data_IF_530396524192
#
_entry.id   IF_530396524192
#
_cell.length_a   1.000
_cell.length_b   1.000
_cell.length_c   1.000
_cell.angle_alpha   90.00
_cell.angle_beta   90.00
_cell.angle_gamma   90.00
#
_symmetry.space_group_name_H-M   'P 1'
#
loop_
_entity.id
_entity.type
_entity.pdbx_description
1 polymer ?
#
# COMPACT_ATOMS: atom_id res chain seq x y z
N UNK A 1 15.09 -23.32 5.47
CA UNK A 1 13.98 -22.95 5.82
C UNK A 1 13.15 -23.06 4.52
N UNK A 2 12.21 -23.19 4.81
CA UNK A 2 11.28 -24.01 4.18
C UNK A 2 10.99 -23.10 2.69
N UNK A 3 10.78 -23.25 1.69
CA UNK A 3 10.16 -22.90 0.46
C UNK A 3 8.86 -23.94 0.78
N UNK A 4 7.65 -23.42 1.17
CA UNK A 4 6.63 -23.42 0.98
C UNK A 4 5.87 -23.48 -0.80
N UNK A 5 5.96 -24.34 -1.60
CA UNK A 5 5.59 -24.48 -2.73
C UNK A 5 3.90 -24.22 -2.25
N UNK A 6 3.32 -22.55 -3.31
CA UNK A 6 2.48 -22.88 -3.27
C UNK A 6 1.76 -21.93 -5.05
N UNK A 7 1.29 -23.41 -5.63
CA UNK A 7 1.04 -23.38 -6.97
C UNK A 7 0.04 -22.52 -6.75
N UNK A 8 -0.73 -21.55 -7.45
CA UNK A 8 -1.83 -20.77 -7.92
C UNK A 8 -1.39 -19.44 -7.55
N UNK A 9 -1.26 -19.03 -8.73
CA UNK A 9 -0.51 -17.75 -8.63
C UNK A 9 -1.47 -16.34 -8.23
N UNK A 10 -2.19 -16.21 -7.37
CA UNK A 10 -3.02 -15.20 -6.80
C UNK A 10 -3.05 -14.85 -5.44
N UNK A 11 -2.27 -15.60 -4.72
CA UNK A 11 -1.92 -15.15 -3.18
C UNK A 11 -0.79 -15.32 -2.76
N UNK A 12 -0.03 -14.32 -2.86
CA UNK A 12 1.62 -13.78 -2.30
C UNK A 12 1.48 -12.98 -1.12
N UNK A 13 1.21 -13.24 -0.23
CA UNK A 13 1.63 -12.70 1.42
C UNK A 13 2.73 -12.86 1.35
N UNK A 14 3.69 -11.73 1.20
CA UNK A 14 5.00 -11.37 1.82
C UNK A 14 5.05 -10.43 2.77
N UNK A 15 5.09 -11.43 3.89
CA UNK A 15 5.76 -11.34 4.92
C UNK A 15 7.18 -11.45 5.05
N UNK A 16 8.25 -10.78 4.71
CA UNK A 16 9.63 -11.16 4.17
C UNK A 16 10.05 -10.22 5.65
N UNK A 17 11.16 -11.00 6.34
CA UNK A 17 12.04 -10.55 7.36
C UNK A 17 13.29 -10.06 6.66
N UNK A 18 13.56 -8.69 7.25
CA UNK A 18 14.96 -7.95 7.40
C UNK A 18 15.74 -7.90 6.08
N UNK A 19 14.46 -7.91 4.57
CA UNK A 19 15.35 -7.57 3.41
C UNK A 19 15.29 -6.40 3.03
N UNK A 20 16.31 -5.88 2.15
CA UNK A 20 16.66 -4.35 1.62
C UNK A 20 15.57 -4.13 0.75
N UNK A 21 15.37 -2.52 0.59
CA UNK A 21 14.42 -1.77 -0.12
C UNK A 21 14.69 -2.69 -1.62
N UNK A 22 15.68 -3.17 -1.79
CA UNK A 22 15.54 -3.28 -3.58
C UNK A 22 14.67 -4.81 -3.47
N UNK A 23 14.55 -5.42 -2.95
CA UNK A 23 13.79 -6.68 -2.94
C UNK A 23 12.27 -6.68 -3.06
N UNK A 24 12.02 -5.41 -2.21
CA UNK A 24 10.49 -4.65 -2.16
C UNK A 24 9.77 -4.36 -3.83
N UNK A 25 11.15 -3.47 -4.97
CA UNK A 25 10.72 -2.87 -5.96
C UNK A 25 10.95 -4.39 -6.82
N UNK A 26 11.64 -5.64 -6.62
CA UNK A 26 11.49 -6.77 -7.81
C UNK A 26 10.53 -7.44 -7.38
N UNK A 27 9.69 -7.43 -6.32
CA UNK A 27 8.52 -8.03 -6.03
C UNK A 27 7.43 -7.27 -6.40
N UNK A 28 7.18 -5.95 -6.36
CA UNK A 28 6.21 -5.31 -6.98
C UNK A 28 6.31 -5.26 -8.46
N UNK A 29 7.67 -5.02 -9.21
CA UNK A 29 7.46 -5.11 -10.70
C UNK A 29 7.10 -6.31 -11.24
N UNK A 30 7.14 -7.32 -10.11
CA UNK A 30 6.88 -8.82 -11.26
C UNK A 30 5.55 -8.80 -10.58
N UNK A 31 4.99 -8.93 -9.82
CA UNK A 31 3.40 -8.69 -9.55
C UNK A 31 2.60 -7.75 -10.73
N UNK A 32 3.18 -6.86 -11.21
CA UNK A 32 2.47 -5.92 -12.14
C UNK A 32 2.87 -6.38 -13.56
N UNK A 33 4.14 -7.08 -13.68
CA UNK A 33 4.67 -7.45 -15.22
C UNK A 33 3.35 -8.60 -15.68
N UNK A 34 2.90 -9.68 -14.19
CA UNK A 34 1.85 -10.50 -14.30
C UNK A 34 1.00 -10.09 -14.53
N UNK A 35 0.47 -8.59 -14.48
CA UNK A 35 -0.98 -8.64 -13.95
C UNK A 35 -1.89 -8.73 -13.17
N UNK A 36 -1.27 -8.57 -12.19
CA UNK A 36 -1.64 -9.35 -10.99
C UNK A 36 -3.18 -8.69 -10.43
N UNK A 37 -4.21 -9.42 -10.19
CA UNK A 37 -5.51 -8.40 -9.39
C UNK A 37 -5.63 -7.52 -8.32
N UNK A 38 -4.69 -8.34 -7.10
CA UNK A 38 -4.52 -8.40 -6.10
C UNK A 38 -2.51 -8.05 -5.44
N UNK A 39 -2.61 -7.42 -4.70
CA UNK A 39 -1.32 -7.05 -4.27
C UNK A 39 -1.33 -6.98 -2.57
N UNK A 40 -1.31 -7.68 -1.97
CA UNK A 40 -0.96 -7.57 -0.74
C UNK A 40 0.63 -7.63 -0.32
N UNK A 41 0.74 -6.59 0.87
CA UNK A 41 2.14 -5.82 1.35
C UNK A 41 2.15 -5.79 2.44
N UNK A 42 2.63 -6.30 3.24
CA UNK A 42 3.08 -5.91 4.60
C UNK A 42 4.62 -5.98 5.07
N UNK A 43 4.91 -4.15 5.04
CA UNK A 43 6.33 -3.98 5.95
C UNK A 43 6.50 -4.12 7.56
N UNK A 44 7.74 -5.08 7.89
CA UNK A 44 7.92 -5.05 9.27
C UNK A 44 7.79 -3.53 9.55
N UNK A 45 8.03 -3.27 11.41
CA UNK A 45 8.21 -1.64 11.57
C UNK A 45 8.68 -2.31 12.96
N UNK A 46 10.11 -2.15 13.63
CA UNK A 46 10.62 -2.51 14.61
C UNK A 46 9.97 -1.97 15.77
N UNK A 47 9.29 -1.42 15.54
CA UNK A 47 9.12 0.13 16.83
C UNK A 47 7.49 0.33 17.18
N UNK A 48 6.65 -1.02 16.60
CA UNK A 48 4.72 -0.67 16.95
C UNK A 48 4.74 -0.99 17.91
N UNK A 49 4.92 -1.40 19.09
CA UNK A 49 4.69 -2.38 19.93
C UNK A 49 4.28 -1.09 21.34
N UNK A 50 4.66 -0.03 21.56
CA UNK A 50 4.56 0.99 22.66
C UNK A 50 4.30 2.21 22.17
N UNK A 51 4.57 3.09 20.94
CA UNK A 51 4.07 4.23 20.94
C UNK A 51 3.37 4.66 20.59
N UNK A 52 2.60 5.96 21.32
CA UNK A 52 1.35 6.79 20.94
C UNK A 52 2.00 7.87 19.99
N UNK A 53 3.49 7.91 19.77
CA UNK A 53 3.87 9.48 18.79
C UNK A 53 4.28 8.59 17.27
N UNK A 54 3.32 8.80 16.64
CA UNK A 54 3.51 8.47 15.29
C UNK A 54 4.94 9.58 14.26
N UNK A 55 5.21 10.36 14.71
CA UNK A 55 6.01 11.59 14.12
C UNK A 55 7.46 10.60 14.03
N UNK A 56 7.75 10.05 15.06
CA UNK A 56 9.17 9.51 15.15
C UNK A 56 9.30 8.61 14.48
N UNK A 57 8.64 7.50 13.83
CA UNK A 57 8.25 5.93 13.48
C UNK A 57 9.21 6.01 12.04
N UNK A 58 10.00 5.41 11.69
CA UNK A 58 10.56 5.19 10.16
C UNK A 58 10.40 3.81 9.74
N UNK A 59 9.16 3.93 9.80
CA UNK A 59 8.02 3.01 8.28
C UNK A 59 9.03 3.29 7.21
N UNK A 60 8.82 2.12 6.22
CA UNK A 60 9.03 2.12 4.92
C UNK A 60 8.24 3.24 4.32
N UNK A 61 9.12 3.79 3.42
CA UNK A 61 8.22 4.82 2.37
C UNK A 61 8.10 3.93 1.03
N UNK A 62 6.54 3.81 0.90
CA UNK A 62 6.03 2.95 -0.10
C UNK A 62 6.35 3.36 -1.38
N UNK A 63 6.33 2.59 -2.52
CA UNK A 63 6.84 3.45 -3.66
C UNK A 63 6.00 3.07 -4.28
N UNK A 64 5.11 4.55 -4.46
CA UNK A 64 3.92 4.02 -5.29
C UNK A 64 3.78 4.59 -6.53
N UNK A 65 5.14 4.95 -7.15
CA UNK A 65 5.51 5.14 -8.87
C UNK A 65 5.42 3.61 -9.19
N UNK A 66 5.67 2.59 -8.39
CA UNK A 66 5.86 1.12 -8.83
C UNK A 66 4.55 0.35 -9.52
N UNK A 67 3.17 0.87 -8.81
CA UNK A 67 2.07 0.78 -9.02
C UNK A 67 1.62 1.03 -10.87
N UNK A 68 0.78 0.56 -11.44
CA UNK A 68 0.74 0.88 -12.71
C UNK A 68 -0.18 2.45 -12.70
N UNK A 69 -0.06 2.74 -13.30
CA UNK A 69 -0.75 4.14 -13.90
C UNK A 69 -2.80 3.88 -14.38
N UNK A 70 -3.58 3.99 -13.55
CA UNK A 70 -5.02 3.66 -14.30
C UNK A 70 -4.96 4.08 -15.98
N UNK A 71 -5.58 3.38 -16.60
CA UNK A 71 -5.89 3.10 -17.92
C UNK A 71 -4.94 2.14 -18.98
N UNK A 72 -3.49 2.04 -18.00
CA UNK A 72 -2.33 1.47 -18.89
C UNK A 72 -2.15 -0.27 -18.76
N UNK A 73 -3.63 -0.92 -18.85
CA UNK A 73 -4.24 -2.10 -18.86
C UNK A 73 -3.87 -2.72 -17.70
N UNK A 74 -3.56 -1.53 -16.60
CA UNK A 74 -3.63 -2.87 -14.93
C UNK A 74 -4.81 -3.14 -14.53
N UNK A 75 -4.52 -4.26 -14.33
CA UNK A 75 -5.73 -5.27 -13.55
C UNK A 75 -5.75 -5.05 -12.07
N UNK A 76 -5.02 -4.13 -11.31
CA UNK A 76 -4.90 -4.20 -10.38
C UNK A 76 -6.71 -3.66 -9.60
N UNK A 77 -7.33 -4.89 -9.05
CA UNK A 77 -8.41 -4.48 -8.17
C UNK A 77 -8.32 -4.10 -6.37
N UNK A 78 -7.25 -5.24 -5.69
CA UNK A 78 -7.32 -5.39 -4.72
C UNK A 78 -5.90 -4.85 -4.11
N UNK A 79 -6.04 -3.76 -3.12
CA UNK A 79 -4.28 -3.43 -2.77
C UNK A 79 -4.59 -3.69 -1.30
N UNK A 80 -3.58 -4.31 -0.33
CA UNK A 80 -3.54 -4.41 0.96
C UNK A 80 -1.94 -3.67 1.43
N UNK A 81 -2.11 -2.70 2.22
CA UNK A 81 -0.95 -2.35 1.90
C UNK A 81 -0.79 -2.24 3.72
N UNK A 82 -0.05 -2.84 4.77
CA UNK A 82 0.17 -2.65 5.77
C UNK A 82 1.60 -1.76 6.56
N UNK A 83 1.72 -1.38 7.38
CA UNK A 83 3.03 -0.98 8.24
C UNK A 83 3.53 -0.03 6.98
N UNK A 84 3.51 0.80 6.22
CA UNK A 84 4.40 1.40 5.45
C UNK A 84 4.04 3.26 6.06
N UNK A 85 4.80 4.19 5.26
CA UNK A 85 4.37 5.38 4.75
C UNK A 85 4.00 5.76 3.32
N UNK A 86 2.67 6.22 3.22
CA UNK A 86 1.92 6.21 2.26
C UNK A 86 2.20 7.83 1.91
N UNK A 87 3.07 8.47 0.38
CA UNK A 87 2.99 9.94 0.01
C UNK A 87 1.55 9.93 -0.60
N UNK A 88 0.49 10.93 0.09
CA UNK A 88 -0.97 11.37 -0.49
C UNK A 88 -0.89 12.13 -1.71
N UNK A 89 0.29 11.75 -2.15
CA UNK A 89 0.08 13.07 -3.65
C UNK A 89 -0.93 12.12 -4.86
N UNK A 90 -1.12 12.66 -6.12
CA UNK A 90 -1.94 12.11 -7.11
C UNK A 90 -2.11 10.23 -7.50
N UNK A 91 -1.51 10.03 -6.49
CA UNK A 91 -1.61 8.39 -6.49
C UNK A 91 -3.39 7.86 -6.48
N UNK A 92 -4.60 8.64 -5.90
CA UNK A 92 -5.70 8.34 -5.67
C UNK A 92 -6.32 8.28 -7.06
N UNK A 93 -5.93 9.94 -7.75
CA UNK A 93 -6.23 9.84 -9.64
C UNK A 93 -5.42 8.77 -9.55
N UNK A 94 -4.60 8.62 -10.21
CA UNK A 94 -3.53 7.91 -10.87
C UNK A 94 -3.88 6.44 -10.79
N UNK A 95 -3.35 5.83 -9.48
CA UNK A 95 -3.22 4.79 -9.52
C UNK A 95 -3.80 3.59 -8.88
N UNK A 96 -4.58 4.52 -7.64
CA UNK A 96 -6.07 3.75 -6.99
C UNK A 96 -7.10 3.94 -7.51
N UNK A 97 -7.65 4.87 -8.81
CA UNK A 97 -8.99 5.14 -9.39
C UNK A 97 -9.32 3.78 -9.85
N UNK A 98 -8.67 2.29 -10.42
CA UNK A 98 -9.14 1.06 -10.50
C UNK A 98 -9.60 0.37 -9.83
N UNK A 99 -8.76 0.71 -8.40
CA UNK A 99 -9.16 -0.67 -6.96
C UNK A 99 -10.43 -0.57 -6.86
N UNK A 100 -10.88 -1.35 -6.64
CA UNK A 100 -12.41 -2.48 -6.13
C UNK A 100 -12.43 -2.27 -4.15
N UNK A 101 -11.01 -2.63 -3.47
CA UNK A 101 -10.97 -2.37 -2.56
C UNK A 101 -9.36 -2.25 -2.24
N UNK A 102 -9.83 -1.82 -1.13
CA UNK A 102 -8.21 -0.97 -0.72
C UNK A 102 -8.47 -1.23 1.19
N UNK A 103 -7.26 -1.69 1.48
CA UNK A 103 -6.79 -1.97 3.01
C UNK A 103 -5.66 -1.61 3.37
N UNK A 104 -5.84 -0.30 4.59
CA UNK A 104 -4.53 0.25 4.85
C UNK A 104 -4.77 0.14 6.26
N UNK A 105 -3.36 -0.87 6.82
CA UNK A 105 -3.80 -1.05 8.14
C UNK A 105 -1.96 -0.62 8.64
N UNK A 106 -1.95 0.34 9.71
CA UNK A 106 -0.89 1.09 10.15
C UNK A 106 0.07 1.84 9.29
N UNK A 107 -0.90 2.92 8.29
CA UNK A 107 -0.19 3.56 7.66
C UNK A 107 -0.37 5.20 7.81
N UNK A 108 1.03 5.56 7.94
CA UNK A 108 1.04 6.72 7.96
C UNK A 108 1.29 7.85 6.40
N UNK A 109 0.19 8.54 6.49
CA UNK A 109 -0.21 9.61 5.38
C UNK A 109 1.57 10.38 5.30
N UNK A 110 1.73 10.93 4.62
CA UNK A 110 2.61 11.89 4.31
C UNK A 110 2.66 12.89 3.34
N UNK A 111 2.47 14.11 3.49
CA UNK A 111 1.91 15.13 2.88
C UNK A 111 0.74 16.21 3.46
N UNK A 112 0.04 16.84 2.29
CA UNK A 112 -0.58 17.15 2.63
C UNK A 112 -2.43 16.46 1.73
N UNK A 113 -2.54 15.61 3.03
CA UNK A 113 -4.13 14.67 2.47
C UNK A 113 -4.62 15.88 2.41
N UNK A 114 -5.70 15.96 1.08
CA UNK A 114 -6.84 16.64 1.13
C UNK A 114 -8.24 15.80 1.49
N UNK A 115 -9.44 16.87 1.84
CA UNK A 115 -10.11 16.32 2.07
C UNK A 115 -11.54 14.83 1.50
N UNK A 116 -11.02 15.24 -0.11
CA UNK A 116 -11.82 14.52 -1.15
C UNK A 116 -10.43 13.22 -1.05
N UNK A 117 -9.78 13.10 -0.74
CA UNK A 117 -8.55 12.31 -0.95
C UNK A 117 -8.95 10.53 -1.40
N UNK A 118 -9.97 10.46 -1.29
CA UNK A 118 -10.85 9.00 -1.52
C UNK A 118 -11.99 9.32 -3.08
N UNK A 119 -12.07 10.41 -3.38
CA UNK A 119 -12.93 10.75 -4.00
C UNK A 119 -13.27 10.38 -5.58
N UNK A 120 -11.54 10.57 -5.98
CA UNK A 120 -11.17 9.84 -7.24
C UNK A 120 -11.29 8.05 -7.11
N UNK A 121 -11.56 7.42 -5.98
CA UNK A 121 -11.23 6.10 -6.40
C UNK A 121 -12.54 5.60 -6.54
N UNK A 122 -13.21 6.03 -8.09
CA UNK A 122 -14.69 5.94 -8.50
C UNK A 122 -15.56 4.52 -8.57
N UNK A 123 -14.42 3.37 -8.02
CA UNK A 123 -14.46 2.07 -8.52
C UNK A 123 -14.44 1.04 -7.08
N UNK A 124 -14.72 2.34 -6.20
CA UNK A 124 -13.92 1.67 -4.26
C UNK A 124 -15.51 0.96 -4.04
N UNK A 125 -14.85 -0.14 -3.87
CA UNK A 125 -16.61 -0.85 -2.98
C UNK A 125 -16.31 -0.89 -1.50
N UNK A 126 -14.95 -1.28 -1.17
CA UNK A 126 -14.94 -1.30 -0.03
C UNK A 126 -13.25 -0.55 0.38
N UNK A 127 -13.16 0.35 1.46
CA UNK A 127 -12.01 0.79 2.28
C UNK A 127 -12.06 0.64 3.51
N UNK A 128 -10.87 0.07 3.94
CA UNK A 128 -10.28 -0.14 5.26
C UNK A 128 -9.32 0.82 5.71
N UNK A 129 -9.70 1.34 7.05
CA UNK A 129 -8.62 2.06 7.26
C UNK A 129 -8.52 1.50 9.05
N UNK A 130 -7.20 1.09 9.19
CA UNK A 130 -6.68 0.57 10.61
C UNK A 130 -5.79 1.42 11.23
N UNK A 131 -5.59 2.27 12.13
CA UNK A 131 -4.63 2.35 13.05
C UNK A 131 -4.17 3.90 11.79
N UNK A 132 -4.44 4.39 10.69
CA UNK A 132 -4.05 5.07 9.98
C UNK A 132 -3.86 7.03 10.49
N UNK A 133 -2.50 7.23 10.46
CA UNK A 133 -2.24 8.86 10.63
C UNK A 133 -1.86 9.32 9.24
N UNK A 134 -1.72 10.87 9.56
CA UNK A 134 -1.20 11.81 9.24
C UNK A 134 -2.40 12.75 8.39
N UNK A 135 -3.38 12.27 8.69
CA UNK A 135 -4.79 13.03 8.37
C UNK A 135 -5.15 14.67 9.33
N UNK A 136 -3.56 15.02 9.79
CA UNK A 136 -3.80 16.35 10.86
C UNK A 136 -3.95 17.59 9.93
N UNK A 137 -4.32 17.89 8.51
CA UNK A 137 -4.45 18.53 7.43
C UNK A 137 -6.07 19.00 7.14
N UNK A 138 -6.82 17.30 7.37
CA UNK A 138 -8.06 17.60 7.61
C UNK A 138 -8.80 18.10 8.46
N UNK A 139 -8.65 19.14 8.95
CA UNK A 139 -9.22 19.89 9.88
C UNK A 139 -10.29 20.46 9.23
N UNK A 140 -11.43 20.38 9.55
CA UNK A 140 -12.45 21.74 8.85
C UNK A 140 -12.30 23.17 9.70
#
# INVERSE_FOLDING_TARGET
>A
MELANFANLNWFNAALENEHPRYFKGWINFAVARAAETLELAFRCDELSERTDWTTIDCYNFPTHLLPISGEGSKLRHLSLRTCKLRADNIFVDRFSTLTNLVLCDVKFVGEAEPRLFSSCSKLESLTLERCFGFESLRA
#
